data_IF_986366789384
#
_entry.id   IF_986366789384
#
_cell.length_a   1.000
_cell.length_b   1.000
_cell.length_c   1.000
_cell.angle_alpha   90.00
_cell.angle_beta   90.00
_cell.angle_gamma   90.00
#
_symmetry.space_group_name_H-M   'P 1'
#
loop_
_entity.id
_entity.type
_entity.pdbx_description
1 polymer ?
#
# COMPACT_ATOMS: atom_id res chain seq x y z
N UNK A 1 -21.93 12.13 -18.26
CA UNK A 1 -20.47 11.79 -18.11
C UNK A 1 -20.43 10.97 -16.40
N UNK A 2 -20.12 9.76 -16.36
CA UNK A 2 -19.94 9.44 -14.89
C UNK A 2 -19.38 10.54 -13.92
N UNK A 3 -19.85 11.25 -12.93
CA UNK A 3 -19.25 12.06 -11.87
C UNK A 3 -17.85 10.82 -11.29
N UNK A 4 -16.92 11.10 -12.48
CA UNK A 4 -15.51 10.96 -11.91
C UNK A 4 -15.37 11.60 -10.42
N UNK A 5 -15.04 11.14 -9.14
CA UNK A 5 -14.81 11.88 -8.32
C UNK A 5 -13.86 12.72 -8.70
N UNK A 6 -13.86 13.90 -9.37
CA UNK A 6 -12.78 14.99 -9.17
C UNK A 6 -11.86 14.70 -8.29
N UNK A 7 -10.47 14.45 -8.70
CA UNK A 7 -9.34 14.66 -7.78
C UNK A 7 -9.77 15.58 -7.45
N UNK A 8 -10.22 15.72 -5.94
CA UNK A 8 -10.33 16.74 -5.38
C UNK A 8 -9.08 16.73 -4.25
N UNK A 9 -8.75 18.68 -5.06
CA UNK A 9 -7.71 19.09 -4.22
C UNK A 9 -7.69 19.08 -2.79
N UNK A 10 -6.87 17.95 -2.56
CA UNK A 10 -6.73 17.75 -0.85
C UNK A 10 -6.51 18.27 0.21
N UNK A 11 -7.65 19.24 0.76
CA UNK A 11 -6.86 20.56 1.72
C UNK A 11 -6.10 19.92 2.57
N UNK A 12 -5.42 20.86 3.22
CA UNK A 12 -4.68 20.60 4.00
C UNK A 12 -5.35 20.13 5.15
N UNK A 13 -4.71 18.89 6.09
CA UNK A 13 -5.04 18.25 7.44
C UNK A 13 -3.95 19.29 8.78
N UNK A 14 -4.67 20.08 9.22
CA UNK A 14 -4.39 20.79 10.21
C UNK A 14 -3.88 19.68 11.56
N UNK A 15 -5.03 19.52 11.91
CA UNK A 15 -5.04 18.33 13.12
C UNK A 15 -5.96 16.97 13.22
N UNK A 16 -5.90 16.29 14.36
CA UNK A 16 -6.60 14.95 14.02
C UNK A 16 -7.88 14.98 14.05
N UNK A 17 -8.82 15.85 14.46
CA UNK A 17 -10.11 16.30 14.48
C UNK A 17 -10.58 16.59 13.02
N UNK A 18 -9.78 16.93 12.15
CA UNK A 18 -10.08 17.70 10.68
C UNK A 18 -9.76 16.21 9.96
N UNK A 19 -8.54 15.09 10.00
CA UNK A 19 -8.31 14.44 9.58
C UNK A 19 -9.82 13.25 10.20
N UNK A 20 -10.29 12.50 11.39
CA UNK A 20 -11.69 12.22 11.67
C UNK A 20 -12.55 12.69 11.23
N UNK A 21 -12.97 14.40 10.68
CA UNK A 21 -14.13 14.61 10.47
C UNK A 21 -14.09 14.07 9.28
N UNK A 22 -12.69 14.29 8.47
CA UNK A 22 -12.80 13.93 6.80
C UNK A 22 -13.08 12.33 6.27
N UNK A 23 -12.88 11.83 7.29
CA UNK A 23 -12.69 9.67 7.29
C UNK A 23 -14.47 9.73 7.30
N UNK A 24 -15.30 10.20 8.34
CA UNK A 24 -16.54 10.07 8.39
C UNK A 24 -17.10 10.50 7.28
N UNK A 25 -17.12 11.90 6.80
CA UNK A 25 -17.43 12.32 5.68
C UNK A 25 -17.17 10.94 4.45
N UNK A 26 -15.72 10.51 3.97
CA UNK A 26 -15.74 9.92 3.27
C UNK A 26 -16.51 8.69 3.24
N UNK A 27 -16.76 7.95 4.32
CA UNK A 27 -17.52 7.04 4.94
C UNK A 27 -18.90 7.15 4.35
N UNK A 28 -19.54 8.16 4.87
CA UNK A 28 -21.30 8.92 4.60
C UNK A 28 -21.14 9.15 3.12
N UNK A 29 -20.49 9.34 2.72
CA UNK A 29 -20.64 9.83 1.23
C UNK A 29 -20.32 8.43 0.22
N UNK A 30 -19.96 7.17 0.81
CA UNK A 30 -19.56 5.63 0.11
C UNK A 30 -20.95 5.70 -0.34
N UNK A 31 -21.31 5.31 -1.37
CA UNK A 31 -22.19 4.56 -1.96
C UNK A 31 -22.27 3.52 -2.17
N UNK A 32 -22.51 2.49 -1.20
CA UNK A 32 -22.40 1.23 -1.12
C UNK A 32 -22.91 0.05 -1.97
N UNK A 33 -23.85 0.50 -2.81
CA UNK A 33 -24.63 -0.14 -3.63
C UNK A 33 -24.30 -0.18 -5.13
N UNK A 34 -23.10 1.25 -5.11
CA UNK A 34 -23.08 1.59 -6.38
C UNK A 34 -21.81 0.62 -6.91
N UNK A 35 -22.18 -0.06 -8.49
CA UNK A 35 -21.37 -0.82 -8.92
C UNK A 35 -19.87 -0.54 -9.03
N UNK A 36 -18.69 -1.27 -8.15
CA UNK A 36 -17.16 -0.77 -8.33
C UNK A 36 -16.48 -2.59 -9.28
N UNK A 37 -15.64 -2.15 -10.32
CA UNK A 37 -15.21 -2.98 -11.18
C UNK A 37 -13.65 -2.73 -10.71
N UNK A 38 -12.86 -3.75 -9.64
CA UNK A 38 -11.69 -3.46 -8.91
C UNK A 38 -10.55 -4.38 -9.95
N UNK A 39 -10.26 -3.80 -10.78
CA UNK A 39 -8.71 -4.42 -11.63
C UNK A 39 -7.30 -4.32 -11.18
N UNK A 40 -6.93 -5.71 -10.97
CA UNK A 40 -5.77 -5.60 -10.61
C UNK A 40 -4.97 -5.06 -11.42
N UNK A 41 -3.65 -4.06 -11.21
CA UNK A 41 -3.18 -3.38 -11.84
C UNK A 41 -1.77 -2.87 -11.72
N UNK A 42 -1.24 -4.76 -11.09
CA UNK A 42 0.50 -4.55 -10.87
C UNK A 42 0.51 -5.78 -11.14
N UNK A 43 0.99 -6.89 -11.02
CA UNK A 43 1.39 -8.30 -12.05
C UNK A 43 0.46 -8.49 -13.22
N UNK A 44 -0.81 -8.48 -13.25
CA UNK A 44 -1.72 -8.31 -13.71
C UNK A 44 -1.65 -7.78 -15.29
N UNK A 45 -1.04 -6.76 -15.27
CA UNK A 45 -0.64 -6.22 -16.39
C UNK A 45 0.29 -6.32 -17.53
N UNK A 46 1.33 -7.47 -17.18
CA UNK A 46 1.73 -8.78 -17.65
C UNK A 46 0.75 -9.35 -18.60
N UNK A 47 -0.26 -9.54 -18.19
CA UNK A 47 -1.07 -10.15 -18.59
C UNK A 47 -2.41 -9.48 -19.82
N UNK A 48 -2.18 -8.45 -19.68
CA UNK A 48 -3.05 -7.78 -20.69
C UNK A 48 -4.28 -6.50 -19.68
N UNK A 49 -3.59 -6.87 -18.16
CA UNK A 49 -5.00 -6.05 -17.52
C UNK A 49 -5.27 -4.22 -18.07
N UNK A 50 -3.76 -3.72 -18.94
CA UNK A 50 -4.00 -2.20 -19.35
C UNK A 50 -5.89 -2.11 -20.33
N UNK A 51 -5.40 -3.28 -21.39
CA UNK A 51 -6.48 -3.69 -22.39
C UNK A 51 -7.97 -3.77 -21.74
N UNK A 52 -7.89 -4.65 -20.82
CA UNK A 52 -9.09 -4.49 -20.59
C UNK A 52 -9.97 -3.47 -19.35
N UNK A 53 -8.73 -2.86 -18.40
CA UNK A 53 -8.70 -1.43 -18.09
C UNK A 53 -9.52 -0.25 -19.43
N UNK A 54 -9.04 -0.14 -20.12
CA UNK A 54 -9.93 0.39 -21.28
C UNK A 54 -11.15 0.07 -22.10
N UNK A 55 -11.05 -1.18 -22.17
CA UNK A 55 -12.47 -2.20 -22.36
C UNK A 55 -13.40 -0.94 -21.67
N UNK A 56 -13.01 -1.97 -20.13
CA UNK A 56 -14.18 -0.84 -19.46
C UNK A 56 -14.23 0.49 -19.61
N UNK A 57 -13.47 1.01 -19.77
CA UNK A 57 -13.61 2.76 -19.52
C UNK A 57 -14.71 2.71 -20.92
N UNK A 58 -14.24 2.28 -21.80
CA UNK A 58 -15.31 2.18 -23.16
C UNK A 58 -16.28 1.86 -23.09
N UNK A 59 -16.77 0.83 -22.26
CA UNK A 59 -17.65 -0.16 -22.50
C UNK A 59 -18.87 0.88 -21.29
N UNK A 60 -18.15 1.00 -20.56
CA UNK A 60 -19.38 1.67 -19.35
C UNK A 60 -19.47 3.04 -19.91
N UNK A 61 -18.46 3.68 -20.22
CA UNK A 61 -19.13 5.41 -21.12
C UNK A 61 -19.79 5.19 -21.94
N UNK A 62 -20.24 4.49 -23.03
CA UNK A 62 -20.58 4.14 -24.03
C UNK A 62 -22.34 3.66 -24.10
N UNK A 63 -22.50 2.84 -22.82
CA UNK A 63 -23.55 2.91 -21.83
C UNK A 63 -24.31 3.63 -21.03
N UNK A 64 -23.33 4.77 -20.32
CA UNK A 64 -23.58 5.36 -19.31
C UNK A 64 -24.24 4.95 -18.37
N UNK A 65 -23.14 4.14 -17.98
CA UNK A 65 -23.45 3.52 -16.85
C UNK A 65 -22.74 4.14 -15.36
N UNK A 66 -23.55 4.28 -14.17
CA UNK A 66 -22.75 4.58 -12.87
C UNK A 66 -22.34 3.73 -12.71
N UNK A 67 -20.80 3.10 -13.01
CA UNK A 67 -19.89 2.61 -12.25
C UNK A 67 -18.75 2.71 -12.24
N UNK A 68 -17.98 2.57 -11.14
CA UNK A 68 -16.58 2.90 -10.69
C UNK A 68 -15.61 2.36 -10.85
N UNK A 69 -14.72 2.42 -12.25
CA UNK A 69 -13.87 1.21 -12.06
C UNK A 69 -12.52 1.70 -11.49
N UNK A 70 -11.90 0.89 -10.62
CA UNK A 70 -10.81 0.71 -9.67
C UNK A 70 -9.88 0.03 -9.82
N UNK A 71 -8.49 1.18 -10.49
CA UNK A 71 -7.38 0.49 -10.61
C UNK A 71 -6.35 -0.21 -9.19
N UNK A 72 -6.35 -1.36 -9.11
CA UNK A 72 -5.98 -1.77 -7.67
C UNK A 72 -4.79 -2.39 -7.56
N UNK A 73 -4.22 -2.86 -6.26
CA UNK A 73 -2.91 -3.26 -5.83
C UNK A 73 -3.31 -4.77 -6.19
N UNK A 74 -2.09 -5.63 -5.79
CA UNK A 74 -2.31 -6.88 -6.35
C UNK A 74 -3.16 -7.98 -5.35
N UNK A 75 -4.05 -8.19 -6.07
CA UNK A 75 -5.25 -9.03 -5.26
C UNK A 75 -4.74 -10.93 -4.96
N UNK A 76 -3.13 -11.18 -5.16
CA UNK A 76 -2.53 -12.07 -4.45
C UNK A 76 -2.75 -13.36 -5.65
N UNK A 77 -4.04 -13.50 -6.37
CA UNK A 77 -4.17 -14.86 -7.19
C UNK A 77 -3.86 -14.65 -8.71
N UNK A 78 -2.02 -14.96 -8.92
CA UNK A 78 -1.55 -14.26 -10.00
C UNK A 78 -1.83 -16.13 -11.44
N UNK A 79 -2.24 -17.28 -10.43
CA UNK A 79 -2.55 -18.43 -11.56
C UNK A 79 -3.77 -18.06 -12.37
N UNK A 80 -4.45 -17.01 -11.45
CA UNK A 80 -5.73 -16.67 -12.50
C UNK A 80 -5.59 -15.23 -13.27
N UNK A 81 -4.45 -14.75 -13.46
CA UNK A 81 -4.16 -13.78 -14.01
C UNK A 81 -4.89 -13.61 -15.58
N UNK A 82 -5.73 -12.07 -15.85
CA UNK A 82 -5.68 -11.11 -14.64
C UNK A 82 -7.17 -11.53 -14.41
N UNK A 83 -7.22 -10.44 -13.24
CA UNK A 83 -8.24 -11.00 -11.89
C UNK A 83 -8.93 -9.48 -11.45
N UNK A 84 -9.89 -9.52 -11.74
CA UNK A 84 -10.68 -8.90 -11.12
C UNK A 84 -12.13 -9.07 -10.49
N UNK A 85 -12.88 -7.96 -9.87
CA UNK A 85 -13.90 -8.52 -8.69
C UNK A 85 -14.85 -7.15 -9.05
N UNK A 86 -16.31 -7.93 -9.04
CA UNK A 86 -17.28 -6.49 -9.23
C UNK A 86 -18.42 -6.29 -8.13
N UNK A 87 -18.11 -5.32 -7.40
CA UNK A 87 -19.09 -5.20 -6.60
C UNK A 87 -20.26 -4.28 -6.61
N UNK A 88 -21.22 -4.86 -5.75
CA UNK A 88 -21.33 -5.16 -4.46
C UNK A 88 -21.30 -6.86 -4.35
N UNK A 89 -21.19 -7.09 -5.64
CA UNK A 89 -21.89 -8.68 -5.74
C UNK A 89 -20.70 -9.43 -5.42
N UNK A 90 -19.45 -9.17 -5.49
CA UNK A 90 -18.69 -9.86 -4.55
C UNK A 90 -17.94 -10.69 -5.96
N UNK A 91 -18.72 -10.55 -7.03
CA UNK A 91 -18.08 -11.38 -8.11
C UNK A 91 -16.89 -11.62 -8.41
N UNK A 92 -15.85 -12.94 -8.83
CA UNK A 92 -14.33 -12.76 -9.09
C UNK A 92 -14.66 -13.14 -10.55
N UNK A 93 -13.74 -12.62 -11.14
CA UNK A 93 -13.61 -13.23 -12.42
C UNK A 93 -12.25 -13.64 -12.56
N UNK A 94 -11.19 -14.31 -13.37
CA UNK A 94 -10.03 -15.03 -13.59
C UNK A 94 -9.86 -14.83 -15.24
N UNK A 95 -8.55 -15.16 -15.97
CA UNK A 95 -8.42 -15.02 -16.91
C UNK A 95 -9.29 -14.24 -18.07
N UNK A 96 -9.78 -12.93 -17.49
CA UNK A 96 -10.56 -12.13 -18.57
C UNK A 96 -9.91 -11.62 -19.57
N UNK A 97 -10.50 -11.35 -20.49
CA UNK A 97 -9.77 -10.78 -21.94
C UNK A 97 -10.41 -9.27 -22.29
N UNK A 98 -9.97 -8.81 -23.01
CA UNK A 98 -10.46 -7.80 -23.77
C UNK A 98 -12.30 -8.00 -24.15
N UNK A 99 -12.22 -8.72 -25.00
CA UNK A 99 -13.54 -9.40 -25.55
C UNK A 99 -14.33 -10.32 -24.65
N UNK A 100 -14.47 -10.02 -23.50
CA UNK A 100 -15.69 -10.79 -22.22
C UNK A 100 -15.92 -9.73 -21.50
N UNK A 101 -15.49 -8.47 -21.69
CA UNK A 101 -16.04 -7.12 -20.89
C UNK A 101 -17.58 -6.65 -21.55
N UNK A 102 -17.80 -6.76 -22.73
CA UNK A 102 -19.24 -6.01 -22.97
C UNK A 102 -20.68 -7.55 -22.28
N UNK A 103 -19.72 -8.44 -22.32
CA UNK A 103 -20.36 -9.85 -21.37
C UNK A 103 -20.87 -9.45 -20.04
N UNK A 104 -19.10 -8.91 -19.39
CA UNK A 104 -19.54 -8.55 -17.69
C UNK A 104 -19.99 -7.41 -17.74
N UNK A 105 -19.86 -6.46 -18.70
CA UNK A 105 -20.88 -5.51 -18.30
C UNK A 105 -22.21 -5.48 -18.39
N UNK A 106 -22.92 -6.14 -19.14
CA UNK A 106 -24.04 -6.54 -19.79
C UNK A 106 -24.79 -7.47 -18.69
N UNK A 107 -24.26 -8.35 -18.17
CA UNK A 107 -24.52 -9.01 -17.17
C UNK A 107 -24.91 -8.97 -15.79
N UNK A 108 -23.41 -8.50 -15.51
CA UNK A 108 -22.91 -8.04 -13.88
C UNK A 108 -23.28 -6.87 -13.92
N UNK A 109 -22.52 -5.68 -14.40
CA UNK A 109 -22.49 -4.34 -14.02
C UNK A 109 -23.67 -3.68 -13.99
N UNK A 110 -25.14 -4.28 -15.13
CA UNK A 110 -26.43 -4.24 -15.40
C UNK A 110 -27.13 -5.07 -14.91
N UNK A 111 -26.93 -6.11 -14.28
CA UNK A 111 -28.23 -7.18 -13.68
C UNK A 111 -27.73 -7.46 -12.73
N UNK A 112 -26.35 -7.60 -12.10
CA UNK A 112 -25.60 -8.74 -10.84
C UNK A 112 -25.96 -9.90 -11.03
N UNK A 113 -25.84 -10.34 -12.26
CA UNK A 113 -25.78 -11.66 -12.94
C UNK A 113 -23.81 -11.92 -13.05
N UNK A 114 -23.80 -13.67 -12.43
CA UNK A 114 -22.41 -13.87 -13.09
C UNK A 114 -22.35 -14.04 -14.58
N UNK A 115 -21.54 -14.08 -15.01
CA UNK A 115 -20.81 -14.75 -16.36
C UNK A 115 -20.32 -16.04 -16.51
N UNK A 116 -21.13 -17.62 -16.47
CA UNK A 116 -20.64 -18.45 -16.02
C UNK A 116 -19.37 -18.97 -16.44
N UNK A 117 -19.01 -18.96 -17.73
CA UNK A 117 -17.88 -19.67 -18.46
C UNK A 117 -16.72 -18.31 -17.76
N UNK A 118 -16.66 -17.59 -17.19
CA UNK A 118 -15.68 -16.98 -16.39
C UNK A 118 -15.28 -17.02 -14.88
N UNK A 119 -16.08 -17.53 -14.53
CA UNK A 119 -16.55 -18.21 -13.19
C UNK A 119 -14.77 -19.02 -12.65
N UNK A 120 -14.85 -18.96 -11.67
CA UNK A 120 -13.25 -19.26 -10.88
C UNK A 120 -13.83 -21.06 -10.80
N UNK A 121 -13.31 -21.88 -11.42
CA UNK A 121 -13.47 -23.49 -11.16
C UNK A 121 -12.60 -23.81 -10.22
N UNK A 122 -12.88 -24.38 -8.90
CA UNK A 122 -11.93 -24.81 -7.94
C UNK A 122 -11.18 -26.49 -8.65
N UNK A 123 -9.74 -26.48 -8.64
CA UNK A 123 -9.45 -27.42 -9.54
C UNK A 123 -9.62 -29.45 -8.63
N UNK A 124 -9.28 -29.02 -7.37
CA UNK A 124 -9.75 -29.79 -6.21
C UNK A 124 -11.08 -30.21 -5.69
N UNK A 125 -11.81 -29.76 -6.07
CA UNK A 125 -13.81 -30.01 -6.15
C UNK A 125 -14.54 -30.15 -7.30
N UNK A 126 -13.68 -29.36 -8.41
CA UNK A 126 -14.72 -29.29 -9.64
C UNK A 126 -15.60 -27.93 -9.30
N UNK A 127 -16.00 -27.28 -8.12
CA UNK A 127 -17.28 -26.35 -8.27
C UNK A 127 -16.75 -25.11 -8.66
N UNK A 128 -17.85 -24.71 -9.20
CA UNK A 128 -17.70 -23.01 -9.79
C UNK A 128 -17.81 -22.12 -9.03
N UNK A 129 -17.11 -21.15 -8.66
CA UNK A 129 -17.55 -20.22 -7.10
C UNK A 129 -17.43 -18.68 -8.21
N UNK A 130 -18.66 -18.14 -7.65
CA UNK A 130 -18.79 -16.86 -8.26
C UNK A 130 -18.16 -15.69 -7.05
N UNK A 131 -18.10 -15.96 -6.05
CA UNK A 131 -18.31 -14.96 -4.68
C UNK A 131 -16.24 -15.10 -4.54
N UNK A 132 -15.74 -13.92 -4.33
CA UNK A 132 -14.14 -14.06 -4.10
C UNK A 132 -13.97 -14.64 -2.67
N UNK A 133 -15.21 -14.03 -1.75
CA UNK A 133 -15.15 -14.52 -0.39
C UNK A 133 -15.05 -15.96 -0.37
N UNK A 134 -15.79 -16.90 -1.15
CA UNK A 134 -16.00 -18.15 -1.24
C UNK A 134 -14.41 -19.07 -1.93
N UNK A 135 -14.12 -18.30 -2.54
CA UNK A 135 -12.69 -18.92 -3.25
C UNK A 135 -11.76 -19.43 -2.13
N UNK A 136 -11.28 -21.03 -2.15
CA UNK A 136 -10.42 -21.18 -1.13
C UNK A 136 -9.38 -20.42 -0.58
N UNK A 137 -8.69 -19.99 -2.01
CA UNK A 137 -7.55 -19.29 -2.07
C UNK A 137 -7.69 -17.88 -0.92
N UNK A 138 -8.83 -17.55 -0.60
CA UNK A 138 -9.21 -16.05 -0.19
C UNK A 138 -9.75 -16.13 1.26
N UNK A 139 -10.40 -17.35 1.03
CA UNK A 139 -11.41 -17.48 2.60
C UNK A 139 -10.49 -18.03 3.44
N UNK A 140 -9.48 -18.42 3.06
CA UNK A 140 -8.58 -19.12 4.31
C UNK A 140 -7.69 -18.08 4.58
N UNK A 141 -7.39 -16.81 4.07
CA UNK A 141 -6.40 -16.14 4.80
C UNK A 141 -6.92 -14.94 5.68
N UNK A 142 -6.13 -14.79 6.38
CA UNK A 142 -6.38 -13.49 7.39
C UNK A 142 -5.41 -11.95 6.72
N UNK A 143 -5.67 -11.11 5.72
CA UNK A 143 -5.00 -9.99 5.35
C UNK A 143 -4.75 -9.29 6.71
N UNK A 144 -3.24 -9.03 6.94
CA UNK A 144 -2.87 -7.87 8.16
C UNK A 144 -2.29 -6.78 7.50
N UNK A 145 -1.23 -7.32 6.86
CA UNK A 145 -0.44 -5.88 5.71
C UNK A 145 -1.08 -5.61 4.43
N UNK A 146 -1.34 -7.20 3.58
CA UNK A 146 -1.87 -6.32 2.51
C UNK A 146 -3.41 -6.43 2.54
N UNK A 147 -4.11 -5.99 3.69
CA UNK A 147 -5.96 -5.44 3.97
C UNK A 147 -6.50 -4.54 2.69
N UNK A 148 -5.44 -3.81 2.47
CA UNK A 148 -6.03 -2.91 1.21
C UNK A 148 -5.77 -3.50 -0.51
N UNK A 149 -4.62 -4.28 -0.12
CA UNK A 149 -4.18 -4.69 -1.33
C UNK A 149 -5.54 -5.48 -2.31
N UNK A 150 -5.71 -5.08 -3.71
CA UNK A 150 -6.71 -5.80 -4.01
C UNK A 150 -8.51 -4.84 -4.14
N UNK A 151 -8.06 -3.99 -2.94
CA UNK A 151 -9.23 -2.90 -2.53
C UNK A 151 -9.41 -1.62 -2.79
N UNK A 152 -8.40 -1.13 -2.59
CA UNK A 152 -8.52 0.46 -3.17
C UNK A 152 -7.59 0.72 -4.10
N UNK A 153 -7.80 2.19 -5.02
CA UNK A 153 -6.70 2.48 -5.75
C UNK A 153 -5.26 3.25 -5.13
N UNK A 154 -4.28 2.55 -4.93
CA UNK A 154 -3.13 2.80 -3.70
C UNK A 154 -2.67 4.36 -4.79
N UNK A 155 -2.55 5.14 -5.72
CA UNK A 155 -2.86 6.61 -6.14
C UNK A 155 -4.25 7.52 -5.57
N UNK A 156 -4.82 6.70 -4.85
CA UNK A 156 -6.21 7.98 -4.41
C UNK A 156 -5.63 7.49 -2.81
N UNK A 157 -5.21 9.12 -2.19
CA UNK A 157 -4.63 8.85 -0.80
C UNK A 157 -6.39 9.19 0.13
N UNK A 158 -8.03 9.07 -0.45
CA UNK A 158 -8.85 9.75 0.26
C UNK A 158 -9.53 7.92 0.74
N UNK A 159 -9.05 6.84 -0.58
CA UNK A 159 -9.45 5.65 -0.21
C UNK A 159 -8.21 4.91 1.25
N UNK A 160 -7.59 5.17 1.09
CA UNK A 160 -7.05 5.14 2.09
C UNK A 160 -7.00 5.46 3.46
N UNK A 161 -7.61 6.83 3.43
CA UNK A 161 -8.33 7.63 4.70
C UNK A 161 -9.34 6.89 5.30
N UNK A 162 -10.26 6.76 4.06
CA UNK A 162 -11.51 6.22 4.43
C UNK A 162 -11.29 4.98 4.87
N UNK A 163 -10.39 4.14 4.89
CA UNK A 163 -10.06 3.05 5.68
C UNK A 163 -8.91 2.82 6.90
N UNK A 164 -9.38 4.07 7.35
CA UNK A 164 -8.63 4.47 8.70
C UNK A 164 -7.48 4.57 8.37
N UNK A 165 -6.83 5.16 7.56
CA UNK A 165 -5.36 5.28 6.92
C UNK A 165 -4.88 6.91 7.87
N UNK A 166 -4.16 7.00 8.13
CA UNK A 166 -3.07 7.78 9.04
C UNK A 166 -4.01 8.07 10.78
N UNK A 167 -4.84 6.64 11.33
CA UNK A 167 -5.60 7.46 12.09
C UNK A 167 -4.68 7.27 13.22
N UNK A 168 -3.66 5.56 12.89
CA UNK A 168 -2.72 5.50 14.13
C UNK A 168 -1.15 6.07 14.34
N UNK A 169 -1.27 7.16 13.58
CA UNK A 169 -0.15 8.25 13.26
C UNK A 169 -1.15 9.64 14.15
N UNK A 170 -2.24 10.08 13.79
CA UNK A 170 -3.33 10.87 14.90
C UNK A 170 -3.35 10.44 16.19
N UNK A 171 -2.99 9.20 16.39
CA UNK A 171 -2.99 8.77 17.88
C UNK A 171 -1.65 8.79 18.67
N UNK A 172 -0.38 8.43 17.78
CA UNK A 172 0.65 8.34 18.47
C UNK A 172 0.99 9.88 18.45
N UNK A 173 0.67 10.92 17.74
CA UNK A 173 1.12 12.33 17.60
C UNK A 173 0.07 13.13 18.53
N UNK A 174 -1.16 12.77 18.65
CA UNK A 174 -1.92 13.20 19.93
C UNK A 174 -1.29 12.73 21.08
N UNK A 175 -1.69 11.52 21.54
CA UNK A 175 -2.00 10.93 22.99
C UNK A 175 -1.00 10.02 23.59
N UNK A 176 0.26 9.91 22.50
CA UNK A 176 1.18 9.41 22.96
C UNK A 176 2.92 10.40 22.92
N UNK A 177 3.33 10.21 23.95
CA UNK A 177 5.03 10.55 24.19
C UNK A 177 5.97 9.50 23.24
N UNK A 178 7.66 9.98 22.46
CA UNK A 178 7.60 9.06 21.96
C UNK A 178 8.56 7.96 22.98
N UNK A 179 8.57 7.66 23.93
CA UNK A 179 8.76 6.48 24.10
C UNK A 179 7.68 5.58 24.79
N UNK A 180 6.57 6.16 24.71
CA UNK A 180 5.14 5.63 24.59
C UNK A 180 4.48 4.80 23.62
N UNK A 181 4.93 5.09 22.58
CA UNK A 181 5.08 4.54 21.20
C UNK A 181 6.02 3.54 21.11
N UNK A 182 7.38 3.69 21.63
CA UNK A 182 8.57 2.40 21.63
C UNK A 182 7.66 1.12 22.50
N UNK A 183 7.16 1.55 23.59
CA UNK A 183 6.70 0.79 24.45
C UNK A 183 5.20 0.00 23.86
N UNK A 184 4.41 0.77 23.17
CA UNK A 184 3.40 0.18 22.82
C UNK A 184 3.50 -0.80 21.38
N UNK A 185 4.74 -0.41 20.58
CA UNK A 185 5.68 -1.64 19.28
C UNK A 185 6.10 -2.88 20.35
N UNK A 186 7.19 -2.60 21.37
CA UNK A 186 7.90 -3.77 22.28
C UNK A 186 6.18 -4.39 22.80
N UNK A 187 5.23 -3.90 23.32
CA UNK A 187 4.43 -4.81 23.82
C UNK A 187 3.42 -5.35 22.89
N UNK A 188 3.24 -5.17 21.63
CA UNK A 188 2.42 -5.94 20.66
C UNK A 188 3.54 -7.02 20.38
N UNK A 189 4.68 -7.16 20.63
CA UNK A 189 5.51 -8.19 19.86
C UNK A 189 5.94 -8.23 18.55
N UNK A 190 5.59 -7.03 17.89
CA UNK A 190 5.59 -7.11 16.42
C UNK A 190 7.35 -7.14 15.61
N UNK A 191 7.64 -8.09 15.14
CA UNK A 191 8.69 -8.44 14.53
C UNK A 191 9.59 -7.57 13.17
N UNK A 192 10.22 -7.83 12.49
CA UNK A 192 10.88 -7.74 11.25
C UNK A 192 10.31 -8.75 10.39
N UNK A 193 10.12 -8.35 8.98
CA UNK A 193 9.95 -9.19 8.26
C UNK A 193 11.38 -9.39 7.05
N UNK A 194 11.97 -8.91 7.33
CA UNK A 194 13.32 -8.88 6.55
C UNK A 194 14.00 -10.43 6.66
N UNK A 195 13.51 -11.96 7.16
CA UNK A 195 14.44 -13.07 7.74
C UNK A 195 14.65 -13.20 9.14
N UNK A 196 14.99 -12.18 9.77
CA UNK A 196 15.79 -12.45 11.10
C UNK A 196 14.61 -12.05 12.31
N UNK A 197 13.81 -11.80 11.95
CA UNK A 197 12.43 -11.37 12.89
C UNK A 197 12.83 -11.02 14.44
N UNK A 198 13.89 -9.66 14.18
CA UNK A 198 14.17 -9.03 15.49
C UNK A 198 12.71 -8.05 16.05
N UNK A 199 12.88 -8.22 16.99
CA UNK A 199 11.51 -7.37 17.87
C UNK A 199 11.47 -6.13 17.66
N UNK A 200 10.84 -5.22 16.54
CA UNK A 200 11.17 -3.83 15.95
C UNK A 200 11.08 -3.10 17.56
N UNK A 201 10.27 -3.03 18.58
CA UNK A 201 10.61 -1.87 19.48
C UNK A 201 11.60 -2.22 20.13
N UNK A 202 12.19 -2.98 19.92
CA UNK A 202 13.76 -3.15 20.78
C UNK A 202 14.83 -2.35 19.52
N UNK A 203 14.66 -2.82 18.42
CA UNK A 203 15.43 -2.09 17.30
C UNK A 203 14.87 -0.53 17.53
N UNK A 204 13.79 0.15 17.82
CA UNK A 204 13.83 1.22 17.94
C UNK A 204 13.67 2.30 19.40
N UNK A 205 14.08 0.93 20.53
CA UNK A 205 14.48 1.87 21.92
C UNK A 205 15.90 2.01 21.69
N UNK A 206 16.44 1.26 21.00
CA UNK A 206 18.35 1.18 20.92
C UNK A 206 18.87 2.36 20.33
N UNK A 207 18.04 2.69 18.92
CA UNK A 207 17.94 3.87 18.13
C UNK A 207 17.52 5.14 19.03
N UNK A 208 16.09 5.30 19.55
CA UNK A 208 16.28 6.28 20.45
C UNK A 208 16.98 6.67 21.32
N UNK A 209 17.54 5.89 22.48
CA UNK A 209 18.65 5.84 23.32
C UNK A 209 20.19 5.51 22.82
N UNK A 210 20.18 6.07 21.45
CA UNK A 210 21.23 6.58 21.05
C UNK A 210 22.57 7.86 21.12
N UNK A 211 22.94 8.33 21.95
CA UNK A 211 23.79 9.70 21.91
C UNK A 211 24.04 9.98 20.28
N UNK A 212 23.90 11.32 20.35
CA UNK A 212 24.44 11.80 18.95
C UNK A 212 23.07 12.12 17.80
N UNK A 213 23.20 12.66 16.69
CA UNK A 213 22.48 12.83 15.67
C UNK A 213 23.21 13.65 14.24
N UNK A 214 21.99 13.61 13.40
CA UNK A 214 20.59 13.37 13.17
C UNK A 214 20.84 12.00 12.90
N UNK A 215 19.13 11.69 13.27
CA UNK A 215 19.01 10.09 13.31
C UNK A 215 17.93 9.78 12.05
N UNK A 216 17.99 8.94 11.51
CA UNK A 216 17.15 8.58 10.14
C UNK A 216 16.15 7.88 10.38
N UNK A 217 15.12 7.37 9.51
CA UNK A 217 14.38 6.38 9.50
C UNK A 217 14.43 5.92 7.88
N UNK A 218 14.77 4.16 8.14
CA UNK A 218 14.94 3.88 6.36
C UNK A 218 13.80 2.39 6.39
N UNK A 219 13.35 2.51 5.46
CA UNK A 219 12.47 1.57 5.24
C UNK A 219 13.40 0.88 3.72
N UNK A 220 13.97 -0.67 4.37
CA UNK A 220 14.87 -1.39 3.27
C UNK A 220 13.24 -2.02 2.15
N UNK A 221 13.51 -1.75 1.36
CA UNK A 221 12.68 -2.18 0.30
C UNK A 221 13.32 -2.75 -0.52
N UNK A 222 14.37 -3.18 -0.59
CA UNK A 222 15.65 -3.72 -1.44
C UNK A 222 15.36 -5.77 -1.76
N UNK A 223 14.14 -5.57 -2.13
CA UNK A 223 13.34 -7.45 -2.23
C UNK A 223 13.83 -8.08 -3.30
N UNK A 224 15.70 -8.39 -3.28
CA UNK A 224 16.14 -9.02 -3.75
C UNK A 224 16.12 -10.56 -3.98
N UNK A 225 15.03 -11.83 -3.17
CA UNK A 225 15.19 -12.59 -3.80
C UNK A 225 14.08 -12.83 -5.12
N UNK A 226 14.81 -14.12 -5.93
CA UNK A 226 13.86 -13.87 -7.26
C UNK A 226 12.51 -14.76 -6.92
N UNK A 227 11.44 -14.38 -7.21
CA UNK A 227 10.29 -14.78 -7.00
C UNK A 227 9.07 -14.19 -5.56
N UNK A 228 10.26 -13.21 -4.72
CA UNK A 228 9.67 -12.73 -3.97
C UNK A 228 9.16 -11.34 -4.19
N UNK A 229 7.98 -11.09 -3.79
CA UNK A 229 7.21 -9.90 -4.26
C UNK A 229 6.08 -9.55 -2.81
N UNK A 230 6.80 -9.56 -1.67
CA UNK A 230 5.90 -9.72 -0.62
C UNK A 230 6.54 -7.84 -0.18
N UNK A 231 7.11 -7.01 -0.31
CA UNK A 231 7.55 -5.44 -0.05
C UNK A 231 6.95 -4.89 -1.69
N UNK A 232 7.05 -5.22 -2.62
CA UNK A 232 6.97 -4.76 -3.93
C UNK A 232 5.32 -4.95 -3.93
N UNK A 233 4.21 -5.87 -3.26
CA UNK A 233 3.11 -5.91 -3.39
C UNK A 233 2.34 -4.98 -2.45
N UNK A 234 3.38 -3.91 -1.51
CA UNK A 234 3.12 -3.23 0.06
C UNK A 234 2.76 -2.21 -1.39
N UNK A 235 4.03 -1.65 -1.12
CA UNK A 235 4.29 -0.74 -2.52
C UNK A 235 3.59 -0.09 -3.82
N UNK A 236 3.26 -1.10 -4.04
CA UNK A 236 2.40 -1.22 -5.34
C UNK A 236 0.75 -1.17 -5.10
N UNK A 237 0.54 -1.61 -3.86
CA UNK A 237 -0.86 -1.75 -3.60
C UNK A 237 -1.07 -0.91 -2.71
N UNK A 238 -0.58 -0.25 -1.44
CA UNK A 238 -0.85 0.62 -0.03
C UNK A 238 0.54 1.11 0.10
N UNK A 239 0.97 1.77 -0.80
CA UNK A 239 2.21 3.28 -0.30
C UNK A 239 2.08 3.68 0.74
N UNK A 240 0.84 4.41 1.21
CA UNK A 240 0.33 5.09 2.23
C UNK A 240 0.60 4.86 3.78
N UNK A 241 0.49 2.90 3.77
CA UNK A 241 0.28 2.33 4.93
C UNK A 241 2.12 2.46 5.39
N UNK A 242 3.25 2.50 4.47
CA UNK A 242 4.40 2.58 4.66
C UNK A 242 4.57 4.06 4.84
N UNK A 243 4.62 5.06 4.45
CA UNK A 243 4.55 6.19 4.94
C UNK A 243 4.22 6.73 6.48
N UNK A 244 2.83 6.04 6.70
CA UNK A 244 2.62 6.38 7.55
C UNK A 244 3.21 5.18 9.22
N UNK A 245 3.90 4.19 8.70
CA UNK A 245 4.44 3.38 9.59
C UNK A 245 5.60 3.96 9.16
N UNK A 246 6.65 4.73 8.39
CA UNK A 246 7.65 5.43 8.93
C UNK A 246 7.88 6.52 9.65
N UNK A 247 6.84 7.39 9.52
CA UNK A 247 6.13 8.49 10.31
C UNK A 247 6.20 8.83 11.71
N UNK A 248 5.38 7.11 11.84
CA UNK A 248 5.48 6.94 13.38
C UNK A 248 6.47 6.62 14.12
N UNK A 249 7.55 5.57 13.17
CA UNK A 249 8.78 5.20 13.53
C UNK A 249 9.44 6.24 13.91
N UNK A 250 9.75 7.11 12.99
CA UNK A 250 10.60 8.35 12.87
C UNK A 250 10.36 9.31 14.47
N UNK A 251 9.04 9.54 14.50
CA UNK A 251 8.41 10.07 15.92
C UNK A 251 9.16 9.37 16.76
N UNK A 252 8.71 8.30 17.42
CA UNK A 252 9.26 7.25 18.43
C UNK A 252 11.00 7.29 18.34
N UNK A 253 11.39 7.76 17.20
CA UNK A 253 12.92 7.31 17.83
C UNK A 253 13.47 8.94 18.11
N UNK A 254 13.09 9.91 17.51
CA UNK A 254 13.68 11.07 16.99
C UNK A 254 14.11 11.55 15.83
N UNK A 255 13.58 10.99 14.71
CA UNK A 255 13.80 11.05 13.29
C UNK A 255 13.70 12.26 12.35
N UNK A 256 14.08 13.01 11.91
CA UNK A 256 13.26 13.92 11.23
C UNK A 256 13.66 13.79 9.50
N UNK A 257 14.12 12.64 9.15
CA UNK A 257 14.34 12.49 7.51
C UNK A 257 14.47 10.93 7.61
N UNK A 258 14.07 10.57 6.50
CA UNK A 258 13.91 9.31 6.25
C UNK A 258 14.16 8.85 4.48
N UNK A 259 14.27 7.65 4.44
CA UNK A 259 14.79 7.27 2.98
C UNK A 259 13.54 5.62 2.63
N UNK A 260 13.19 5.54 1.64
CA UNK A 260 12.42 4.48 1.12
C UNK A 260 13.52 4.17 -0.04
N UNK A 261 14.50 2.79 0.42
CA UNK A 261 15.79 2.22 -0.41
C UNK A 261 14.87 1.07 -1.08
N UNK A 262 14.46 1.13 -2.74
CA UNK A 262 13.79 0.89 -3.15
C UNK A 262 14.08 0.02 -4.59
N UNK A 263 14.53 -1.35 -4.94
CA UNK A 263 14.64 -1.53 -6.38
C UNK A 263 14.35 -0.49 -7.48
N UNK A 264 15.23 -0.60 -8.70
CA UNK A 264 15.30 -0.11 -9.63
C UNK A 264 14.28 -0.60 -10.63
N UNK A 265 14.07 -1.62 -10.46
CA UNK A 265 12.95 -2.67 -11.02
C UNK A 265 11.78 -2.79 -10.35
N UNK A 266 11.70 -1.72 -9.31
CA UNK A 266 10.09 -2.01 -9.44
C UNK A 266 9.48 -0.31 -9.64
N UNK A 267 9.49 0.03 -10.82
CA UNK A 267 9.31 1.38 -11.86
C UNK A 267 7.57 1.51 -11.05
N UNK A 268 6.19 0.75 -11.22
CA UNK A 268 5.10 1.04 -10.52
C UNK A 268 5.47 1.32 -9.30
N UNK A 269 5.52 0.46 -7.78
CA UNK A 269 5.93 0.95 -6.52
C UNK A 269 6.59 2.61 -6.26
N UNK A 270 7.50 2.99 -7.36
CA UNK A 270 8.60 3.76 -7.49
C UNK A 270 7.60 5.11 -7.44
N UNK A 271 6.43 5.25 -8.42
CA UNK A 271 5.18 5.84 -9.21
C UNK A 271 4.53 6.25 -7.92
N UNK A 272 4.10 4.71 -7.56
CA UNK A 272 3.16 5.40 -6.42
C UNK A 272 3.84 5.41 -4.96
N UNK A 273 4.85 5.51 -4.62
CA UNK A 273 5.70 5.66 -4.01
C UNK A 273 5.54 7.21 -4.28
N UNK A 274 6.07 8.11 -5.10
CA UNK A 274 6.25 9.59 -5.46
C UNK A 274 4.62 10.08 -5.44
N UNK A 275 3.45 9.79 -5.93
CA UNK A 275 2.89 9.91 -5.73
C UNK A 275 2.13 10.07 -4.17
N UNK A 276 2.02 9.09 -3.18
CA UNK A 276 1.78 8.87 -2.08
C UNK A 276 2.49 10.43 -1.16
N UNK A 277 3.86 10.04 -1.42
CA UNK A 277 4.69 10.81 -0.78
C UNK A 277 3.91 12.80 -0.91
N UNK A 278 3.74 13.14 -2.24
CA UNK A 278 3.21 14.32 -2.70
C UNK A 278 1.90 14.64 -2.04
N UNK A 279 0.84 13.75 -2.19
CA UNK A 279 -0.27 13.98 -1.94
C UNK A 279 0.23 13.72 0.00
N UNK A 280 0.23 12.90 0.78
CA UNK A 280 0.99 13.17 2.10
C UNK A 280 1.34 14.61 2.44
N UNK A 281 2.52 15.10 1.75
CA UNK A 281 2.96 16.24 1.98
C UNK A 281 2.08 17.63 1.59
N UNK A 282 1.24 17.37 0.68
CA UNK A 282 0.10 18.34 0.28
C UNK A 282 -1.26 18.29 1.44
N UNK A 283 -1.36 17.12 1.99
CA UNK A 283 -2.21 16.73 3.12
C UNK A 283 -1.76 17.29 4.59
N UNK A 284 -0.65 17.64 5.00
CA UNK A 284 0.01 18.02 6.28
C UNK A 284 0.29 16.52 7.06
N UNK A 285 0.11 15.48 6.41
CA UNK A 285 0.13 13.91 6.97
C UNK A 285 1.65 13.64 6.43
N UNK A 286 2.69 14.47 5.97
CA UNK A 286 4.32 14.36 6.19
C UNK A 286 4.30 16.07 5.48
N UNK A 287 5.72 16.18 5.82
CA UNK A 287 6.45 17.52 6.17
C UNK A 287 6.74 18.34 7.54
N UNK A 288 6.49 19.44 7.10
CA UNK A 288 6.28 20.42 8.33
C UNK A 288 5.29 20.35 9.41
N UNK A 289 5.64 20.35 10.23
CA UNK A 289 4.34 20.87 11.89
C UNK A 289 2.97 19.67 11.29
N UNK A 290 3.35 18.10 11.01
CA UNK A 290 2.34 17.28 10.80
C UNK A 290 1.47 17.24 11.67
N UNK A 291 0.11 17.35 11.41
CA UNK A 291 -1.10 17.33 11.81
C UNK A 291 -0.93 18.14 13.15
N UNK A 292 -0.49 19.46 13.05
CA UNK A 292 -0.34 20.75 14.06
C UNK A 292 0.31 19.91 15.33
N UNK A 293 0.78 19.33 15.02
CA UNK A 293 2.33 18.49 16.34
C UNK A 293 2.83 18.79 17.03
N UNK A 294 3.50 19.95 16.15
CA UNK A 294 5.29 20.15 15.96
C UNK A 294 6.32 19.24 15.51
N UNK A 295 5.81 18.21 15.21
CA UNK A 295 6.72 17.26 14.49
C UNK A 295 6.43 17.65 13.37
N UNK A 296 8.27 17.34 12.41
CA UNK A 296 8.57 17.16 11.11
C UNK A 296 9.09 16.22 10.84
N UNK A 297 9.34 15.51 9.51
CA UNK A 297 9.07 14.99 9.09
C UNK A 297 9.73 14.32 7.90
N UNK A 298 10.41 14.34 6.71
CA UNK A 298 10.37 14.38 5.52
C UNK A 298 11.18 13.01 4.68
N UNK A 299 10.83 12.52 3.92
CA UNK A 299 10.72 10.65 2.97
C UNK A 299 11.72 11.00 1.66
N UNK A 300 12.58 11.28 1.82
CA UNK A 300 13.05 10.42 0.38
C UNK A 300 13.51 9.08 -0.39
N UNK A 301 12.80 8.96 -1.63
CA UNK A 301 13.41 7.92 -2.41
C UNK A 301 14.82 7.80 -3.15
N UNK A 302 15.64 6.51 -2.25
CA UNK A 302 16.50 5.84 -2.85
C UNK A 302 16.80 4.98 -3.71
N UNK A 303 16.69 4.71 -5.07
CA UNK A 303 16.42 3.55 -6.02
C UNK A 303 17.94 2.78 -6.05
N UNK A 304 17.87 1.56 -5.90
CA UNK A 304 18.90 0.87 -5.47
C UNK A 304 19.35 0.27 -7.15
N UNK A 305 20.43 0.00 -7.85
CA UNK A 305 21.18 -0.80 -8.39
C UNK A 305 21.02 -2.25 -9.08
N UNK A 306 19.76 -2.69 -8.25
CA UNK A 306 19.44 -4.54 -8.44
C UNK A 306 20.64 -5.55 -7.39
N UNK A 307 21.53 -4.78 -6.89
CA UNK A 307 22.40 -5.51 -5.96
C UNK A 307 21.74 -6.15 -4.79
N UNK A 308 21.85 -7.60 -4.77
CA UNK A 308 20.94 -8.65 -3.69
C UNK A 308 21.58 -8.14 -2.35
N UNK A 309 23.05 -7.67 -2.51
CA UNK A 309 23.62 -7.37 -1.26
C UNK A 309 23.36 -6.16 -0.37
N UNK A 310 22.56 -5.07 -1.51
CA UNK A 310 22.52 -4.13 -0.75
C UNK A 310 20.87 -4.12 0.27
N UNK A 311 19.86 -5.14 0.05
CA UNK A 311 19.11 -6.15 1.20
C UNK A 311 19.89 -5.92 2.99
N UNK A 312 20.92 -6.10 2.88
CA UNK A 312 22.20 -6.36 3.94
C UNK A 312 22.05 -4.68 4.32
N UNK A 313 21.33 -4.30 5.84
CA UNK A 313 21.35 -2.99 6.42
C UNK A 313 22.85 -2.44 6.21
N UNK A 314 23.89 -2.98 6.25
CA UNK A 314 25.29 -1.88 6.29
C UNK A 314 25.78 -1.59 4.77
N UNK A 315 25.63 -2.26 4.12
CA UNK A 315 25.74 -2.20 2.40
C UNK A 315 24.75 -1.46 2.22
N UNK A 316 23.36 -1.20 2.52
CA UNK A 316 22.09 -0.63 1.79
C UNK A 316 22.60 0.80 2.21
N UNK A 317 23.08 1.43 3.59
CA UNK A 317 23.73 2.55 4.11
C UNK A 317 24.68 2.80 3.44
N UNK A 318 26.06 2.38 3.24
CA UNK A 318 26.50 2.60 2.01
C UNK A 318 25.94 3.03 1.03
N UNK A 319 25.24 2.35 0.21
CA UNK A 319 24.81 2.82 -1.36
C UNK A 319 23.66 4.21 -0.94
N UNK A 320 23.35 4.30 0.04
CA UNK A 320 22.31 5.75 0.21
C UNK A 320 23.50 6.85 0.59
N UNK A 321 24.71 6.46 1.65
CA UNK A 321 25.74 7.77 1.33
C UNK A 321 26.47 7.73 -0.22
N UNK A 322 25.84 6.94 -1.30
CA UNK A 322 26.54 6.87 -2.94
C UNK A 322 28.27 6.06 -3.03
N UNK A 323 28.23 5.22 -2.20
CA UNK A 323 29.44 4.56 -1.77
C UNK A 323 29.47 3.22 -2.21
N UNK A 324 29.85 2.35 -2.58
CA UNK A 324 29.82 1.14 -2.75
C UNK A 324 28.99 0.06 -2.04
N UNK A 325 28.26 -0.32 -2.17
CA UNK A 325 27.23 -1.28 -1.29
C UNK A 325 27.78 -2.28 -1.03
N UNK A 326 28.68 -2.30 0.20
CA UNK A 326 29.56 -3.52 0.88
C UNK A 326 29.43 -3.38 2.28
N UNK A 327 28.84 -4.39 2.75
CA UNK A 327 28.38 -5.08 4.09
C UNK A 327 30.16 -4.82 5.13
N UNK A 328 29.65 -3.96 6.30
CA UNK A 328 30.95 -4.20 7.16
C UNK A 328 30.67 -4.76 8.25
N UNK A 329 31.96 -4.76 9.16
CA UNK A 329 31.31 -5.67 10.34
C UNK A 329 30.66 -5.00 11.46
N UNK A 330 30.15 -5.44 12.60
CA UNK A 330 29.16 -5.28 13.35
C UNK A 330 29.97 -5.31 14.55
N UNK A 331 30.40 -4.40 16.04
CA UNK A 331 30.04 -3.26 15.87
C UNK A 331 30.98 -2.29 15.03
N UNK A 332 30.79 -1.01 15.30
CA UNK A 332 29.17 -0.59 15.68
C UNK A 332 27.99 -0.93 14.62
N UNK A 333 26.94 -0.95 15.75
CA UNK A 333 25.51 -1.65 14.95
C UNK A 333 25.00 0.03 14.34
N UNK A 334 24.11 -0.14 13.12
CA UNK A 334 23.41 0.42 12.83
C UNK A 334 22.52 1.92 13.64
N UNK A 335 21.95 0.97 14.79
CA UNK A 335 21.40 1.97 15.87
C UNK A 335 22.44 2.82 16.64
N UNK A 336 23.94 2.35 16.71
CA UNK A 336 24.80 3.76 17.32
C UNK A 336 25.47 4.35 15.71
N UNK A 337 26.01 4.19 15.08
CA UNK A 337 26.73 4.80 14.03
C UNK A 337 26.50 3.77 13.03
N UNK A 338 25.17 4.66 11.95
CA UNK A 338 24.25 4.30 10.51
C UNK A 338 24.71 5.62 9.51
N UNK A 339 23.97 5.89 9.06
CA UNK A 339 23.91 6.80 7.87
C UNK A 339 24.86 8.36 8.73
#
# INVERSE_FOLDING_TARGET
MPKDRKKQDIQRINNPKELEALREKLKQDRDKDRVRIRICMTGCRAHGAEEILKAFQEEVGKRKLDAEIVSTGCHGFCAQAPVLVVDPYGIFYGGVRPQDVPEIVSQTVEKGKPVEHLLYTDPRSGKTIAQASEIPFYKNQQKVVLRNCGEIDPTDMLQYIERDGYAALAKALKQMDPPGVVQEVLSSGLRGRGGAGFPTGRKWSFTAAASGGPKYMICNADEGDPGAFMDRAVLEGDPHSVIEGMTIAAYAIGASEGYVYVRAEYPIAVEHLKKALADAEAAGLLGDNILGSGFSFRIRIKKGSGAFVCGEETALIASIEGKRGMPRPRPPFPAQSGV
#
